data_IF_193971125571
#
_entry.id   IF_193971125571
#
_cell.length_a   1.000
_cell.length_b   1.000
_cell.length_c   1.000
_cell.angle_alpha   90.00
_cell.angle_beta   90.00
_cell.angle_gamma   90.00
#
_symmetry.space_group_name_H-M   'P 1'
#
loop_
_entity.id
_entity.type
_entity.pdbx_description
1 polymer ?
2 non-polymer ?
3 non-polymer ?
4 non-polymer ?
5 water ?
#
# COMPACT_ATOMS: atom_id res chain seq x y z
N UNK A 7 -7.94 2.29 -17.46
CA UNK A 7 -7.42 3.66 -17.14
C UNK A 7 -6.84 3.64 -15.73
N UNK A 8 -6.15 4.72 -15.37
CA UNK A 8 -5.70 4.94 -13.96
C UNK A 8 -5.28 6.38 -13.69
N UNK A 9 -4.61 6.61 -12.54
CA UNK A 9 -3.96 7.88 -12.21
C UNK A 9 -2.45 7.73 -12.43
N UNK A 10 -1.80 8.75 -12.99
CA UNK A 10 -0.37 8.65 -13.28
C UNK A 10 0.41 9.83 -12.70
N UNK A 11 1.66 9.54 -12.35
CA UNK A 11 2.62 10.52 -11.92
C UNK A 11 3.94 10.18 -12.58
N UNK A 12 4.49 11.09 -13.39
CA UNK A 12 5.64 10.75 -14.18
C UNK A 12 5.35 9.59 -15.12
N UNK A 13 6.20 8.56 -15.07
CA UNK A 13 6.03 7.37 -15.89
C UNK A 13 5.26 6.26 -15.17
N UNK A 14 4.85 6.49 -13.91
CA UNK A 14 4.14 5.45 -13.15
C UNK A 14 2.62 5.63 -13.26
N UNK A 15 1.91 4.51 -13.44
CA UNK A 15 0.47 4.50 -13.55
C UNK A 15 -0.09 3.61 -12.44
N UNK A 16 -1.06 4.14 -11.70
CA UNK A 16 -1.79 3.37 -10.71
C UNK A 16 -3.17 3.04 -11.29
N UNK A 17 -3.60 1.78 -11.13
CA UNK A 17 -4.90 1.31 -11.60
C UNK A 17 -5.56 0.43 -10.54
N UNK A 18 -6.89 0.46 -10.57
CA UNK A 18 -7.70 -0.42 -9.76
C UNK A 18 -8.91 -0.87 -10.58
N UNK A 19 -9.38 -2.08 -10.27
CA UNK A 19 -10.70 -2.54 -10.73
C UNK A 19 -11.67 -2.67 -9.55
N UNK A 20 -11.32 -2.15 -8.37
CA UNK A 20 -12.17 -2.18 -7.21
C UNK A 20 -12.13 -3.50 -6.46
N UNK A 21 -11.20 -4.40 -6.79
CA UNK A 21 -11.09 -5.66 -6.09
C UNK A 21 -10.64 -5.39 -4.65
N UNK A 22 -11.09 -6.26 -3.74
CA UNK A 22 -10.74 -6.20 -2.34
C UNK A 22 -10.20 -7.57 -1.95
N UNK A 23 -8.97 -7.63 -1.42
CA UNK A 23 -8.28 -8.88 -1.20
C UNK A 23 -7.33 -8.75 0.00
N UNK A 24 -6.92 -9.89 0.54
CA UNK A 24 -5.84 -10.00 1.50
C UNK A 24 -4.52 -9.62 0.81
N UNK A 25 -3.50 -9.36 1.60
CA UNK A 25 -2.21 -8.94 1.03
C UNK A 25 -1.68 -9.94 0.01
N UNK A 26 -1.64 -11.23 0.39
CA UNK A 26 -1.04 -12.23 -0.48
C UNK A 26 -1.84 -12.33 -1.77
N UNK A 27 -3.18 -12.24 -1.68
CA UNK A 27 -4.00 -12.35 -2.86
C UNK A 27 -3.85 -11.09 -3.72
N UNK A 28 -3.71 -9.93 -3.06
CA UNK A 28 -3.52 -8.65 -3.76
C UNK A 28 -2.20 -8.66 -4.54
N UNK A 29 -1.13 -9.16 -3.92
CA UNK A 29 0.15 -9.22 -4.55
C UNK A 29 0.05 -10.10 -5.81
N UNK A 30 -0.67 -11.21 -5.71
CA UNK A 30 -0.80 -12.14 -6.81
C UNK A 30 -1.56 -11.47 -7.96
N UNK A 31 -2.61 -10.73 -7.64
CA UNK A 31 -3.42 -10.08 -8.66
C UNK A 31 -2.55 -9.10 -9.46
N UNK A 32 -1.76 -8.28 -8.77
CA UNK A 32 -0.97 -7.28 -9.45
C UNK A 32 0.11 -7.94 -10.31
N UNK A 33 0.76 -8.98 -9.78
CA UNK A 33 1.82 -9.67 -10.46
C UNK A 33 1.29 -10.39 -11.71
N UNK A 34 0.12 -11.01 -11.62
CA UNK A 34 -0.49 -11.69 -12.77
C UNK A 34 -0.84 -10.67 -13.87
N UNK A 35 -1.10 -9.41 -13.47
CA UNK A 35 -1.36 -8.27 -14.41
C UNK A 35 -0.05 -7.62 -14.90
N UNK A 36 1.10 -8.16 -14.52
CA UNK A 36 2.44 -7.69 -14.93
C UNK A 36 2.73 -6.30 -14.35
N UNK A 37 2.23 -6.08 -13.13
CA UNK A 37 2.63 -4.94 -12.33
C UNK A 37 2.96 -5.39 -10.92
N UNK A 38 2.83 -4.47 -9.96
CA UNK A 38 3.05 -4.78 -8.54
C UNK A 38 2.11 -3.91 -7.72
N UNK A 39 2.04 -4.18 -6.42
CA UNK A 39 1.17 -3.39 -5.58
C UNK A 39 1.66 -1.95 -5.59
N UNK A 40 0.73 -1.03 -5.36
CA UNK A 40 1.05 0.42 -5.25
C UNK A 40 2.21 0.65 -4.27
N UNK A 41 3.22 1.37 -4.76
CA UNK A 41 4.46 1.61 -4.03
C UNK A 41 4.80 3.10 -4.11
N UNK A 42 4.03 3.99 -3.46
CA UNK A 42 4.28 5.43 -3.60
C UNK A 42 5.64 5.79 -3.00
N UNK A 43 6.48 6.42 -3.83
CA UNK A 43 7.87 6.75 -3.48
C UNK A 43 8.02 8.27 -3.30
N UNK A 44 6.91 9.02 -3.33
CA UNK A 44 6.94 10.47 -3.25
C UNK A 44 5.57 11.01 -2.85
N UNK A 45 5.53 12.27 -2.41
CA UNK A 45 4.27 12.94 -2.07
C UNK A 45 3.30 12.89 -3.25
N UNK A 46 3.82 13.20 -4.45
CA UNK A 46 3.01 13.26 -5.63
C UNK A 46 2.42 11.88 -5.93
N UNK A 47 3.23 10.82 -5.82
CA UNK A 47 2.69 9.47 -6.02
C UNK A 47 1.67 9.13 -4.93
N UNK A 48 1.96 9.51 -3.69
CA UNK A 48 1.05 9.20 -2.58
C UNK A 48 -0.32 9.84 -2.85
N UNK A 49 -0.33 11.09 -3.32
CA UNK A 49 -1.57 11.84 -3.59
C UNK A 49 -2.38 11.15 -4.68
N UNK A 50 -1.71 10.60 -5.71
CA UNK A 50 -2.42 9.89 -6.80
C UNK A 50 -3.13 8.65 -6.24
N UNK A 51 -2.42 7.88 -5.41
CA UNK A 51 -3.03 6.68 -4.77
C UNK A 51 -4.21 7.11 -3.90
N UNK A 52 -4.04 8.20 -3.16
CA UNK A 52 -5.01 8.68 -2.20
C UNK A 52 -6.32 9.02 -2.91
N UNK A 53 -6.21 9.71 -4.05
CA UNK A 53 -7.39 10.06 -4.87
C UNK A 53 -8.22 8.80 -5.17
N UNK A 54 -7.53 7.70 -5.52
CA UNK A 54 -8.23 6.47 -5.90
C UNK A 54 -8.92 5.84 -4.68
N UNK A 55 -8.24 5.88 -3.52
CA UNK A 55 -8.82 5.41 -2.27
C UNK A 55 -10.10 6.21 -1.96
N UNK A 56 -10.03 7.52 -2.12
CA UNK A 56 -11.21 8.37 -1.89
C UNK A 56 -12.36 7.97 -2.81
N UNK A 57 -12.07 7.75 -4.08
CA UNK A 57 -13.08 7.43 -5.08
C UNK A 57 -13.75 6.10 -4.75
N UNK A 58 -12.94 5.09 -4.40
CA UNK A 58 -13.42 3.75 -4.15
C UNK A 58 -13.98 3.58 -2.73
N UNK A 59 -13.72 4.54 -1.84
CA UNK A 59 -14.20 4.55 -0.43
C UNK A 59 -13.72 3.33 0.35
N UNK A 60 -12.45 2.93 0.12
CA UNK A 60 -11.89 1.77 0.75
C UNK A 60 -10.38 1.97 0.88
N UNK A 61 -9.85 1.75 2.10
CA UNK A 61 -8.39 1.76 2.31
C UNK A 61 -7.75 0.72 1.39
N UNK A 62 -6.54 1.04 0.89
CA UNK A 62 -5.83 0.15 -0.05
C UNK A 62 -4.55 -0.36 0.60
N UNK A 63 -4.13 -1.53 0.13
CA UNK A 63 -2.77 -2.01 0.40
C UNK A 63 -1.75 -1.15 -0.35
N UNK A 64 -0.60 -0.95 0.31
CA UNK A 64 0.64 -0.65 -0.39
C UNK A 64 1.50 -1.92 -0.45
N UNK A 65 2.59 -1.91 -1.23
CA UNK A 65 3.40 -3.12 -1.41
C UNK A 65 4.25 -3.43 -0.17
N UNK A 66 4.57 -2.41 0.61
CA UNK A 66 5.70 -2.51 1.51
C UNK A 66 5.31 -3.30 2.77
N UNK A 67 6.28 -4.04 3.32
CA UNK A 67 6.00 -4.86 4.48
C UNK A 67 7.28 -4.96 5.32
N UNK A 68 7.13 -5.42 6.56
CA UNK A 68 8.31 -5.63 7.40
C UNK A 68 8.38 -7.09 7.85
N UNK A 69 8.01 -8.03 6.96
CA UNK A 69 8.02 -9.45 7.34
C UNK A 69 9.46 -9.91 7.62
N UNK A 70 10.46 -9.38 6.89
CA UNK A 70 11.89 -9.87 6.97
C UNK A 70 12.53 -9.40 8.29
N UNK A 71 12.64 -8.08 8.48
CA UNK A 71 13.13 -7.47 9.72
C UNK A 71 12.05 -6.54 10.28
N UNK A 72 11.48 -6.93 11.42
CA UNK A 72 10.46 -6.17 12.13
C UNK A 72 10.88 -4.69 12.25
N UNK A 73 9.98 -3.80 11.83
CA UNK A 73 10.17 -2.35 11.89
C UNK A 73 10.88 -1.77 10.68
N UNK A 74 11.46 -2.62 9.82
CA UNK A 74 12.11 -2.18 8.60
C UNK A 74 11.19 -2.50 7.42
N UNK A 75 10.43 -1.49 6.98
CA UNK A 75 9.51 -1.64 5.88
C UNK A 75 10.26 -1.52 4.56
N UNK A 76 10.08 -2.50 3.67
CA UNK A 76 10.79 -2.56 2.45
C UNK A 76 9.83 -2.78 1.27
N UNK A 77 10.27 -2.40 0.07
CA UNK A 77 9.62 -2.70 -1.19
C UNK A 77 9.88 -4.16 -1.61
N UNK A 78 9.23 -4.64 -2.70
CA UNK A 78 9.45 -6.00 -3.23
C UNK A 78 10.89 -6.25 -3.72
N UNK A 79 11.67 -5.18 -3.85
CA UNK A 79 13.12 -5.28 -4.12
C UNK A 79 13.91 -5.65 -2.86
N UNK A 80 13.31 -5.51 -1.67
CA UNK A 80 13.95 -5.60 -0.38
C UNK A 80 14.62 -4.32 0.12
N UNK A 81 14.52 -3.22 -0.64
CA UNK A 81 15.13 -1.94 -0.25
C UNK A 81 14.26 -1.20 0.78
N UNK A 82 14.89 -0.41 1.66
CA UNK A 82 14.15 0.38 2.67
C UNK A 82 13.39 1.52 1.97
N UNK A 83 12.33 1.99 2.64
CA UNK A 83 11.50 3.10 2.19
C UNK A 83 12.38 4.31 1.88
N UNK A 84 12.03 4.99 0.79
CA UNK A 84 12.63 6.31 0.45
C UNK A 84 11.62 7.43 0.72
N UNK A 85 10.40 7.08 1.16
CA UNK A 85 9.30 8.01 1.43
C UNK A 85 8.33 7.31 2.38
N UNK A 86 7.80 8.04 3.36
CA UNK A 86 6.69 7.49 4.18
C UNK A 86 5.69 8.58 4.53
N UNK A 87 4.48 8.16 4.90
CA UNK A 87 3.43 9.09 5.28
C UNK A 87 2.58 8.49 6.41
N UNK A 88 3.25 8.03 7.47
CA UNK A 88 2.57 7.34 8.55
C UNK A 88 1.58 8.27 9.25
N UNK A 89 0.42 7.71 9.60
CA UNK A 89 -0.50 8.41 10.48
C UNK A 89 0.17 8.58 11.84
N UNK A 90 -0.32 9.56 12.60
CA UNK A 90 0.16 9.79 13.97
C UNK A 90 0.12 8.46 14.75
N UNK A 91 1.27 8.08 15.33
CA UNK A 91 1.41 6.90 16.19
C UNK A 91 1.76 5.62 15.44
N UNK A 92 1.81 5.70 14.11
CA UNK A 92 2.15 4.53 13.28
C UNK A 92 3.60 4.60 12.80
N UNK A 93 4.25 3.46 12.44
CA UNK A 93 3.69 2.12 12.59
C UNK A 93 3.89 1.63 14.02
N UNK A 94 2.94 0.84 14.52
CA UNK A 94 2.93 0.48 15.96
C UNK A 94 3.00 -1.04 16.16
N UNK A 95 2.96 -1.83 15.06
CA UNK A 95 3.00 -3.31 15.10
C UNK A 95 1.98 -3.88 16.09
N UNK A 96 0.76 -3.32 16.11
CA UNK A 96 -0.17 -3.60 17.18
C UNK A 96 -1.62 -3.44 16.71
N UNK A 97 -2.17 -4.56 16.21
CA UNK A 97 -3.61 -4.73 16.04
C UNK A 97 -4.13 -5.34 17.34
N UNK A 98 -4.57 -4.45 18.24
CA UNK A 98 -5.02 -4.82 19.57
C UNK A 98 -4.04 -5.86 20.14
N UNK A 99 -2.74 -5.57 20.00
CA UNK A 99 -1.65 -6.42 20.50
C UNK A 99 -0.95 -7.25 19.42
N UNK A 100 -1.70 -7.73 18.42
CA UNK A 100 -1.22 -8.71 17.41
C UNK A 100 -0.29 -8.03 16.39
N UNK A 101 0.72 -8.74 15.84
CA UNK A 101 1.61 -8.17 14.82
C UNK A 101 0.91 -7.63 13.56
N UNK A 102 1.52 -6.59 13.01
CA UNK A 102 1.05 -5.91 11.79
C UNK A 102 2.23 -5.69 10.85
N UNK A 103 2.32 -6.48 9.77
CA UNK A 103 3.50 -6.44 8.95
C UNK A 103 3.25 -5.83 7.57
N UNK A 104 1.99 -5.49 7.28
CA UNK A 104 1.60 -4.88 5.97
C UNK A 104 1.16 -3.43 6.23
N UNK A 105 0.84 -2.72 5.15
CA UNK A 105 0.60 -1.30 5.19
C UNK A 105 -0.67 -1.00 4.37
N UNK A 106 -1.58 -0.26 5.00
CA UNK A 106 -2.74 0.35 4.35
C UNK A 106 -2.57 1.87 4.24
N UNK A 107 -3.22 2.42 3.22
CA UNK A 107 -3.31 3.85 3.03
C UNK A 107 -4.78 4.25 3.16
N UNK A 108 -5.00 5.32 3.93
CA UNK A 108 -6.31 5.91 4.19
C UNK A 108 -6.70 6.89 3.10
N UNK A 109 -8.00 7.24 3.00
CA UNK A 109 -8.43 8.30 2.10
C UNK A 109 -7.87 9.70 2.40
N UNK A 110 -7.30 9.92 3.60
CA UNK A 110 -6.59 11.17 3.88
C UNK A 110 -5.11 11.08 3.52
N UNK A 111 -4.70 9.94 2.94
CA UNK A 111 -3.33 9.74 2.47
C UNK A 111 -2.35 9.21 3.49
N UNK A 112 -2.73 9.14 4.77
CA UNK A 112 -1.83 8.66 5.79
C UNK A 112 -1.83 7.13 5.79
N UNK A 113 -0.75 6.56 6.34
CA UNK A 113 -0.53 5.13 6.33
C UNK A 113 -0.69 4.53 7.73
N UNK A 114 -1.05 3.25 7.76
CA UNK A 114 -1.17 2.50 9.00
C UNK A 114 -0.66 1.08 8.74
N UNK A 115 0.14 0.54 9.64
CA UNK A 115 0.49 -0.88 9.50
C UNK A 115 -0.70 -1.73 9.98
N UNK A 116 -0.92 -2.86 9.27
CA UNK A 116 -2.07 -3.74 9.44
C UNK A 116 -1.64 -5.19 9.38
N UNK A 117 -2.45 -6.09 9.97
CA UNK A 117 -2.28 -7.52 9.69
C UNK A 117 -2.41 -7.76 8.18
N UNK A 118 -1.57 -8.65 7.65
CA UNK A 118 -1.55 -8.92 6.21
C UNK A 118 -2.75 -9.79 5.79
N UNK A 119 -3.54 -10.27 6.77
CA UNK A 119 -4.79 -10.93 6.48
C UNK A 119 -5.94 -9.95 6.19
N UNK A 120 -5.76 -8.65 6.46
CA UNK A 120 -6.86 -7.70 6.22
C UNK A 120 -7.24 -7.63 4.73
N UNK A 121 -8.54 -7.48 4.47
CA UNK A 121 -9.07 -7.40 3.12
C UNK A 121 -9.20 -5.92 2.77
N UNK A 122 -8.43 -5.50 1.77
CA UNK A 122 -8.29 -4.06 1.38
C UNK A 122 -8.41 -3.92 -0.13
N UNK A 123 -8.69 -2.69 -0.57
CA UNK A 123 -8.66 -2.35 -1.99
C UNK A 123 -7.29 -2.67 -2.60
N UNK A 124 -7.32 -3.28 -3.80
CA UNK A 124 -6.17 -3.57 -4.58
C UNK A 124 -5.97 -2.48 -5.63
N UNK A 125 -4.86 -1.76 -5.45
CA UNK A 125 -4.34 -0.78 -6.42
C UNK A 125 -2.97 -1.26 -6.89
N UNK A 126 -2.82 -1.41 -8.20
CA UNK A 126 -1.57 -1.86 -8.78
C UNK A 126 -0.84 -0.69 -9.44
N UNK A 127 0.49 -0.79 -9.52
CA UNK A 127 1.27 0.18 -10.29
C UNK A 127 1.93 -0.52 -11.48
N UNK A 128 2.08 0.27 -12.55
CA UNK A 128 2.66 -0.17 -13.82
C UNK A 128 3.65 0.88 -14.31
X LIG B 1 -1.01 -0.10 13.07
X LIG C 1 5.60 -5.31 11.90
X LIG D 1 -6.71 -0.21 14.62
X LIG D 1 -5.83 -0.72 13.48
X LIG D 1 -4.40 -0.64 13.91
X LIG D 1 -4.10 0.81 14.21
X LIG D 1 -5.03 1.26 15.34
X LIG D 1 -4.75 2.72 15.73
X LIG D 1 -6.31 -2.60 11.93
X LIG D 1 -6.41 -4.12 11.83
X LIG D 1 -6.37 1.16 14.89
X LIG D 1 -3.56 -1.12 12.84
X LIG D 1 -2.73 0.94 14.59
X LIG D 1 -5.38 3.02 17.01
X LIG D 1 -6.36 -1.90 10.92
X LIG D 1 -6.14 -2.14 13.19
X LIG D 1 -6.51 -1.02 15.77
X LIG E 1 -6.45 -0.13 14.64
X LIG E 1 -5.62 -0.64 13.47
X LIG E 1 -4.16 -0.53 13.88
X LIG E 1 -3.85 0.92 14.23
X LIG E 1 -4.79 1.43 15.32
X LIG E 1 -4.60 2.92 15.63
X LIG E 1 -6.38 -2.38 11.91
X LIG E 1 -6.83 -3.80 11.75
X LIG E 1 -6.01 -2.01 13.14
X LIG E 1 -7.83 -0.25 14.30
X LIG E 1 -3.27 -0.92 12.84
X LIG E 1 -2.48 0.96 14.59
X LIG E 1 -6.13 1.24 14.88
X LIG E 1 -5.58 3.38 16.58
X LIG E 1 -6.38 -1.61 10.97
#
# INVERSE_FOLDING_TARGET
>A
KAVLFPDGQAVGEKIFKTAGAVKSYSDAEQLCREAKGQLASPRSSAENEAVTQMVRAQEKNAYLSMNDISTEGRFTYPTGEILVYSNWADGEPNNSDEGQPENCVEIFPDGKWNDVPCSKQLLVICEF
>B hetero
1 CA CA
>C hetero
1 CA CA
>D hetero
1 NDG C1 C2 C3 C4 C5 C6 C7 C8 O5 O3 O4 O6 O7 N2 O1
>E hetero
1 NAG C1 C2 C3 C4 C5 C6 C7 C8 N2 O1 O3 O4 O5 O6 O7
#
